data_IF_678180608499
#
_entry.id   IF_678180608499
#
_cell.length_a   1.000
_cell.length_b   1.000
_cell.length_c   1.000
_cell.angle_alpha   90.00
_cell.angle_beta   90.00
_cell.angle_gamma   90.00
#
_symmetry.space_group_name_H-M   'P 1'
#
loop_
_entity.id
_entity.type
_entity.pdbx_description
1 polymer ?
#
# COMPACT_ATOMS: atom_id res chain seq x y z
N UNK A 1 -2.88 -24.65 -9.97
CA UNK A 1 -4.53 -23.89 -10.55
C UNK A 1 -4.31 -22.36 -10.63
N UNK A 2 -4.17 -21.60 -9.96
CA UNK A 2 -4.20 -20.34 -9.89
C UNK A 2 -2.89 -19.60 -10.65
N UNK A 3 -1.44 -20.27 -10.63
CA UNK A 3 -0.15 -19.92 -11.30
C UNK A 3 -0.14 -20.48 -12.87
N UNK A 4 -1.24 -20.97 -12.97
CA UNK A 4 -1.01 -22.36 -14.49
C UNK A 4 -1.69 -21.12 -15.68
N UNK A 5 -2.75 -20.85 -14.96
CA UNK A 5 -3.43 -19.27 -16.25
C UNK A 5 -2.57 -18.42 -16.71
N UNK A 6 -1.30 -18.15 -15.22
CA UNK A 6 -0.40 -16.38 -15.90
C UNK A 6 0.44 -17.07 -16.87
N UNK A 7 1.04 -18.56 -16.63
CA UNK A 7 2.00 -19.34 -17.37
C UNK A 7 1.23 -19.10 -18.95
N UNK A 8 0.49 -19.48 -19.24
CA UNK A 8 -0.15 -19.89 -20.58
C UNK A 8 -0.08 -18.21 -21.30
N UNK A 9 -0.51 -17.21 -20.47
CA UNK A 9 -0.27 -15.82 -21.06
C UNK A 9 -1.31 -15.08 -21.60
N UNK A 10 -2.48 -15.65 -21.00
CA UNK A 10 -3.87 -15.19 -21.35
C UNK A 10 -4.70 -14.07 -20.42
N UNK A 11 -3.56 -13.72 -19.67
CA UNK A 11 -4.44 -12.57 -18.16
C UNK A 11 -3.24 -11.43 -18.03
N UNK A 12 -3.86 -10.32 -18.72
CA UNK A 12 -3.12 -9.02 -17.94
C UNK A 12 -3.46 -8.79 -16.68
N UNK A 13 -2.15 -8.13 -15.94
CA UNK A 13 -2.60 -7.34 -14.62
C UNK A 13 -3.73 -6.61 -14.80
N UNK A 14 -4.45 -6.18 -15.62
CA UNK A 14 -5.39 -4.97 -14.96
C UNK A 14 -6.59 -6.13 -15.13
N UNK A 15 -6.54 -6.89 -16.08
CA UNK A 15 -7.92 -8.17 -16.02
C UNK A 15 -7.93 -8.59 -14.57
N UNK A 16 -6.96 -8.96 -14.06
CA UNK A 16 -7.05 -9.73 -12.81
C UNK A 16 -7.49 -8.54 -11.75
N UNK A 17 -6.92 -7.31 -11.94
CA UNK A 17 -7.31 -6.31 -10.73
C UNK A 17 -8.70 -5.75 -11.03
N UNK A 18 -9.04 -5.76 -12.60
CA UNK A 18 -10.87 -5.86 -12.21
C UNK A 18 -11.31 -6.90 -12.17
N UNK A 19 -11.45 -8.35 -12.30
CA UNK A 19 -11.38 -9.33 -11.86
C UNK A 19 -11.66 -9.21 -10.45
N UNK A 20 -10.94 -8.58 -8.98
CA UNK A 20 -10.95 -8.60 -7.79
C UNK A 20 -11.90 -7.58 -7.58
N UNK A 21 -12.19 -6.45 -8.48
CA UNK A 21 -13.48 -5.22 -8.12
C UNK A 21 -14.76 -6.38 -8.29
N UNK A 22 -14.41 -7.69 -9.18
CA UNK A 22 -16.30 -8.08 -9.45
C UNK A 22 -16.04 -8.82 -8.32
N UNK A 23 -15.22 -9.82 -8.05
CA UNK A 23 -14.86 -10.94 -6.54
C UNK A 23 -15.60 -9.74 -5.64
N UNK A 24 -15.04 -8.80 -5.05
CA UNK A 24 -15.20 -7.98 -4.10
C UNK A 24 -16.91 -7.21 -3.77
N UNK A 25 -17.40 -6.75 -5.00
CA UNK A 25 -18.78 -7.15 -5.25
C UNK A 25 -19.65 -8.64 -5.25
N UNK A 26 -19.63 -9.48 -5.43
CA UNK A 26 -19.85 -11.08 -5.21
C UNK A 26 -20.08 -10.95 -3.49
N UNK A 27 -19.02 -10.58 -3.19
CA UNK A 27 -19.11 -10.50 -1.64
C UNK A 27 -19.64 -10.02 -0.69
N UNK A 28 -20.00 -8.34 -1.37
CA UNK A 28 -21.11 -7.63 -0.60
C UNK A 28 -22.44 -7.79 -1.26
N UNK A 29 -22.52 -8.40 -1.75
CA UNK A 29 -23.85 -8.76 -3.00
C UNK A 29 -24.71 -9.71 -2.06
N UNK A 30 -24.05 -10.80 -2.26
CA UNK A 30 -24.41 -12.23 -1.54
C UNK A 30 -23.08 -12.88 -0.98
N UNK A 31 -23.00 -12.46 0.25
CA UNK A 31 -22.16 -13.25 1.27
C UNK A 31 -22.32 -14.73 1.13
N UNK A 32 -23.64 -15.24 1.15
CA UNK A 32 -24.25 -16.52 1.61
C UNK A 32 -23.67 -17.26 0.16
N UNK A 33 -23.61 -16.77 -1.05
CA UNK A 33 -23.74 -17.35 -2.29
C UNK A 33 -21.92 -17.40 -2.28
N UNK A 34 -21.23 -16.61 -2.17
CA UNK A 34 -19.38 -16.35 -1.63
C UNK A 34 -19.04 -17.44 -1.00
N UNK A 35 -19.60 -17.25 0.31
CA UNK A 35 -19.20 -18.69 1.33
C UNK A 35 -19.41 -20.10 0.74
N UNK A 36 -20.64 -20.58 0.27
CA UNK A 36 -21.34 -21.86 -0.46
C UNK A 36 -20.73 -22.05 -1.88
N UNK A 37 -19.79 -21.03 -2.45
CA UNK A 37 -20.11 -21.47 -3.74
C UNK A 37 -17.88 -22.01 -3.65
N UNK A 38 -17.97 -22.48 -4.84
CA UNK A 38 -16.39 -23.19 -5.19
C UNK A 38 -15.67 -21.78 -5.70
N UNK A 39 -14.83 -21.72 -4.67
CA UNK A 39 -13.86 -20.23 -5.02
C UNK A 39 -13.18 -20.27 -6.50
N UNK A 40 -13.15 -21.67 -7.22
CA UNK A 40 -12.24 -20.97 -8.54
C UNK A 40 -13.69 -21.20 -9.48
N UNK A 41 -14.68 -21.42 -9.41
CA UNK A 41 -16.22 -20.96 -10.58
C UNK A 41 -16.40 -19.46 -10.19
N UNK A 42 -16.24 -18.99 -8.81
CA UNK A 42 -16.15 -17.03 -8.46
C UNK A 42 -15.32 -16.55 -9.48
N UNK A 43 -13.84 -17.07 -9.06
CA UNK A 43 -12.45 -16.39 -9.85
C UNK A 43 -12.81 -16.70 -11.14
N UNK A 44 -12.71 -17.53 -11.64
CA UNK A 44 -13.02 -17.77 -13.63
C UNK A 44 -13.82 -17.22 -14.11
N UNK A 45 -14.80 -16.70 -13.36
CA UNK A 45 -16.66 -16.10 -13.94
C UNK A 45 -16.09 -14.63 -13.82
N UNK A 46 -15.74 -14.52 -12.68
CA UNK A 46 -15.02 -12.89 -12.62
C UNK A 46 -13.70 -12.84 -13.73
N UNK A 47 -13.12 -13.65 -13.86
CA UNK A 47 -11.71 -13.11 -14.61
C UNK A 47 -12.39 -13.12 -16.49
N UNK A 48 -13.18 -14.32 -16.52
CA UNK A 48 -14.20 -14.13 -18.01
C UNK A 48 -14.54 -12.67 -18.58
N UNK A 49 -15.48 -12.11 -17.26
CA UNK A 49 -16.26 -11.10 -17.25
C UNK A 49 -15.32 -9.88 -17.39
N UNK A 50 -13.89 -9.34 -16.85
CA UNK A 50 -13.10 -8.68 -16.87
C UNK A 50 -12.66 -8.73 -18.07
N UNK A 51 -11.65 -10.15 -18.73
CA UNK A 51 -11.49 -9.86 -19.92
C UNK A 51 -12.29 -9.30 -20.80
N UNK A 52 -14.07 -9.73 -20.82
CA UNK A 52 -14.74 -8.85 -22.10
C UNK A 52 -15.17 -7.58 -21.62
N UNK A 53 -15.19 -7.31 -20.67
CA UNK A 53 -15.36 -5.74 -20.19
C UNK A 53 -13.64 -4.75 -20.80
N UNK A 54 -12.77 -5.48 -20.47
CA UNK A 54 -11.56 -4.64 -21.25
C UNK A 54 -11.22 -4.94 -22.27
N UNK A 55 -11.72 -5.93 -23.28
CA UNK A 55 -11.36 -6.32 -24.11
C UNK A 55 -12.35 -6.67 -25.39
N UNK A 56 -12.71 -5.50 -26.40
CA UNK A 56 -14.03 -5.99 -27.04
C UNK A 56 -13.38 -7.43 -28.48
N UNK A 57 -14.65 -7.48 -28.81
CA UNK A 57 -14.10 -9.00 -30.26
C UNK A 57 -13.30 -9.01 -31.19
N UNK A 58 -12.95 -7.65 -31.25
CA UNK A 58 -11.94 -7.14 -32.16
C UNK A 58 -10.30 -6.89 -31.78
N UNK A 59 -10.02 -6.70 -31.11
CA UNK A 59 -8.81 -7.31 -30.28
C UNK A 59 -8.14 -8.86 -30.01
N UNK A 60 -7.07 -8.57 -30.46
CA UNK A 60 -6.07 -9.95 -30.19
C UNK A 60 -6.12 -10.44 -29.23
N UNK A 61 -6.01 -9.87 -28.00
CA UNK A 61 -6.06 -10.23 -26.48
C UNK A 61 -7.77 -10.75 -26.24
N UNK A 62 -8.60 -10.43 -27.23
CA UNK A 62 -10.20 -11.69 -26.90
C UNK A 62 -9.85 -12.93 -26.44
N UNK A 63 -10.18 -13.33 -25.84
CA UNK A 63 -10.52 -15.05 -25.52
C UNK A 63 -11.99 -15.42 -25.59
N UNK A 64 -12.47 -16.52 -26.31
CA UNK A 64 -13.38 -16.80 -26.38
C UNK A 64 -14.01 -17.72 -25.34
N UNK A 65 -15.11 -18.03 -24.78
CA UNK A 65 -15.37 -19.31 -23.92
C UNK A 65 -15.09 -20.61 -23.53
N UNK A 66 -14.82 -21.18 -24.82
CA UNK A 66 -14.23 -23.00 -25.36
C UNK A 66 -13.15 -22.66 -25.15
N UNK A 67 -12.17 -21.56 -25.15
CA UNK A 67 -10.29 -21.53 -24.65
C UNK A 67 -10.16 -21.14 -23.08
N UNK A 68 -11.19 -20.32 -22.86
CA UNK A 68 -11.62 -20.47 -21.52
C UNK A 68 -12.11 -21.71 -20.28
N UNK A 69 -13.11 -22.43 -20.85
CA UNK A 69 -13.29 -23.60 -20.74
C UNK A 69 -12.44 -24.77 -21.09
N UNK A 70 -11.42 -24.82 -21.94
CA UNK A 70 -9.64 -25.74 -22.51
C UNK A 70 -9.24 -25.34 -21.41
N UNK A 71 -8.57 -23.80 -21.11
CA UNK A 71 -7.27 -22.93 -19.71
C UNK A 71 -8.12 -23.67 -18.53
N UNK A 72 -9.40 -23.63 -17.92
CA UNK A 72 -9.60 -24.48 -16.88
C UNK A 72 -10.45 -25.81 -16.48
N UNK A 73 -10.14 -26.35 -17.88
CA UNK A 73 -10.19 -27.84 -17.43
C UNK A 73 -11.68 -28.12 -17.50
N UNK A 74 -12.49 -26.97 -17.91
CA UNK A 74 -14.02 -27.06 -17.06
C UNK A 74 -14.58 -27.00 -18.59
N UNK A 75 -16.35 -27.35 -18.44
CA UNK A 75 -17.29 -27.46 -20.19
C UNK A 75 -17.37 -26.38 -20.28
N UNK A 76 -17.66 -26.02 -21.39
CA UNK A 76 -18.16 -25.04 -22.15
C UNK A 76 -19.69 -24.44 -21.83
N UNK A 77 -20.51 -25.41 -21.58
CA UNK A 77 -21.27 -25.02 -20.91
C UNK A 77 -21.88 -24.71 -19.30
N UNK A 78 -20.80 -25.19 -18.25
CA UNK A 78 -20.18 -24.60 -17.74
C UNK A 78 -19.87 -22.75 -17.20
N UNK A 79 -18.74 -22.68 -17.96
CA UNK A 79 -17.99 -21.38 -18.20
C UNK A 79 -19.65 -20.37 -18.81
N UNK A 80 -20.09 -20.79 -19.60
CA UNK A 80 -21.69 -20.15 -19.79
C UNK A 80 -22.48 -19.79 -18.69
N UNK A 81 -22.84 -20.93 -17.96
CA UNK A 81 -23.45 -20.64 -16.67
C UNK A 81 -22.72 -19.97 -15.75
N UNK A 82 -21.66 -19.76 -15.60
CA UNK A 82 -20.85 -18.92 -14.52
C UNK A 82 -20.68 -17.47 -14.86
N UNK A 83 -20.72 -17.19 -16.15
CA UNK A 83 -20.95 -16.07 -16.63
C UNK A 83 -22.18 -15.22 -16.72
N UNK A 84 -23.49 -16.21 -16.84
CA UNK A 84 -25.27 -15.64 -16.99
C UNK A 84 -25.13 -15.23 -15.20
N UNK A 85 -24.53 -16.24 -14.60
CA UNK A 85 -24.85 -15.89 -12.94
C UNK A 85 -24.40 -14.64 -12.39
N UNK A 86 -23.16 -14.55 -12.62
CA UNK A 86 -22.61 -13.01 -12.85
C UNK A 86 -23.53 -11.47 -13.06
N UNK A 87 -23.80 -11.83 -14.52
CA UNK A 87 -24.49 -10.76 -15.42
C UNK A 87 -25.87 -10.69 -14.62
N UNK A 88 -26.43 -11.55 -14.36
CA UNK A 88 -27.77 -11.56 -14.28
C UNK A 88 -28.37 -10.26 -12.53
N UNK A 89 -27.34 -10.30 -11.91
CA UNK A 89 -27.24 -9.45 -10.81
C UNK A 89 -26.09 -8.09 -10.76
N UNK A 90 -25.36 -7.79 -11.76
CA UNK A 90 -24.77 -6.46 -11.45
C UNK A 90 -24.22 -5.55 -12.69
N UNK A 91 -23.83 -4.52 -12.05
CA UNK A 91 -23.60 -3.33 -12.65
C UNK A 91 -21.83 -3.86 -13.13
N UNK A 92 -21.68 -4.14 -14.61
CA UNK A 92 -20.96 -4.46 -15.21
C UNK A 92 -19.94 -3.29 -15.20
N UNK A 93 -20.15 -2.05 -15.37
CA UNK A 93 -19.21 -1.07 -15.24
C UNK A 93 -18.07 -0.93 -13.96
N UNK A 94 -16.91 -0.90 -14.23
CA UNK A 94 -16.12 -0.14 -13.09
C UNK A 94 -15.88 0.76 -12.70
N UNK A 95 -15.90 1.75 -11.36
CA UNK A 95 -15.34 3.30 -11.28
C UNK A 95 -14.04 3.18 -11.08
N UNK A 96 -13.76 4.40 -11.69
CA UNK A 96 -11.90 4.35 -11.32
C UNK A 96 -11.81 4.44 -9.74
N UNK A 97 -12.29 5.01 -9.10
CA UNK A 97 -12.27 4.68 -7.77
C UNK A 97 -12.49 3.03 -7.01
N UNK A 98 -13.05 2.58 -7.65
CA UNK A 98 -13.13 1.05 -7.20
C UNK A 98 -11.80 0.19 -7.67
N UNK A 99 -11.31 0.48 -8.68
CA UNK A 99 -10.50 0.17 -9.57
C UNK A 99 -9.03 0.44 -8.72
N UNK A 100 -8.70 2.20 -8.21
CA UNK A 100 -7.70 2.41 -7.49
C UNK A 100 -7.64 1.87 -6.16
N UNK A 101 -9.20 1.39 -5.24
CA UNK A 101 -9.16 0.76 -4.06
C UNK A 101 -8.64 -0.42 -4.40
N UNK A 102 -8.92 -1.09 -4.94
CA UNK A 102 -8.45 -2.37 -5.55
C UNK A 102 -6.70 -2.43 -5.41
N UNK A 103 -6.14 -1.99 -6.93
CA UNK A 103 -4.61 -1.48 -6.67
C UNK A 103 -4.04 -1.07 -6.13
N UNK A 104 -4.54 -0.51 -4.85
CA UNK A 104 -3.62 0.26 -3.50
C UNK A 104 -3.55 -1.16 -2.48
N UNK A 105 -4.76 -1.79 -2.72
CA UNK A 105 -4.74 -3.28 -1.22
C UNK A 105 -3.95 -3.87 -2.03
N UNK A 106 -3.87 -4.34 -3.58
CA UNK A 106 -2.68 -5.52 -3.80
C UNK A 106 -1.35 -4.86 -3.80
N UNK A 107 -1.04 -3.34 -4.80
CA UNK A 107 0.27 -3.04 -4.38
C UNK A 107 0.57 -3.15 -3.06
N UNK A 108 -0.37 -2.59 -1.75
CA UNK A 108 0.18 -2.69 -0.42
C UNK A 108 0.70 -3.89 0.09
N UNK A 109 -0.42 -4.99 -0.57
CA UNK A 109 0.09 -6.19 0.06
C UNK A 109 1.43 -6.81 -0.93
N UNK A 110 1.91 -6.41 -2.09
CA UNK A 110 3.09 -6.54 -2.29
C UNK A 110 4.41 -6.35 -1.79
N UNK A 111 4.14 -4.90 -1.20
CA UNK A 111 4.93 -4.29 -0.64
C UNK A 111 5.42 -4.64 0.95
N UNK A 112 4.49 -4.95 1.53
CA UNK A 112 4.71 -5.66 2.40
C UNK A 112 5.27 -7.26 2.57
N UNK A 113 4.78 -8.04 1.66
CA UNK A 113 5.73 -9.12 1.38
C UNK A 113 6.73 -8.79 0.56
N UNK A 114 7.18 -7.58 0.20
CA UNK A 114 8.70 -7.28 -0.20
C UNK A 114 9.63 -6.85 1.30
N UNK A 115 8.81 -6.71 1.74
CA UNK A 115 9.62 -6.42 3.58
C UNK A 115 10.04 -7.61 4.04
N UNK A 116 9.36 -9.12 3.92
CA UNK A 116 9.59 -10.05 4.61
C UNK A 116 10.31 -10.85 3.72
N UNK A 117 10.64 -10.49 2.20
CA UNK A 117 11.89 -11.00 1.78
C UNK A 117 13.03 -10.40 1.32
N UNK A 118 13.29 -9.10 2.39
CA UNK A 118 14.04 -8.08 2.34
C UNK A 118 15.09 -7.55 1.44
N UNK A 119 14.39 -7.50 0.56
CA UNK A 119 14.29 -6.50 -0.70
C UNK A 119 12.90 -5.47 -0.95
N UNK A 120 13.04 -4.54 -1.79
CA UNK A 120 12.32 -3.61 -1.82
C UNK A 120 12.73 -2.91 -2.96
N UNK A 121 11.64 -2.54 -4.13
CA UNK A 121 12.05 -1.58 -5.02
C UNK A 121 11.48 0.31 -4.96
N UNK A 122 11.64 0.95 -5.46
CA UNK A 122 11.16 2.32 -5.75
C UNK A 122 10.11 2.46 -4.87
N UNK A 123 8.82 1.36 -5.97
CA UNK A 123 7.46 1.58 -5.72
C UNK A 123 6.97 1.23 -4.38
N UNK A 124 7.69 0.01 -4.29
CA UNK A 124 7.17 -0.63 -2.47
C UNK A 124 7.72 -0.41 -1.66
N UNK A 125 9.03 0.82 -1.75
CA UNK A 125 9.30 2.22 -0.77
C UNK A 125 8.16 2.98 -0.42
N UNK A 126 8.33 3.69 -1.63
CA UNK A 126 7.10 4.94 -1.69
C UNK A 126 5.57 4.77 -0.72
N UNK A 127 5.24 3.50 -1.38
CA UNK A 127 4.22 2.54 -0.93
C UNK A 127 4.03 2.35 1.18
N UNK A 128 5.24 1.96 1.12
CA UNK A 128 5.33 2.02 2.20
C UNK A 128 5.42 2.95 3.01
N UNK A 129 6.46 3.77 2.84
CA UNK A 129 6.33 5.39 3.44
C UNK A 129 5.38 6.12 3.34
N UNK A 130 4.30 6.04 2.54
CA UNK A 130 3.06 7.03 2.83
C UNK A 130 2.38 6.64 3.31
N UNK A 131 1.99 5.11 3.83
CA UNK A 131 0.91 3.98 5.10
C UNK A 131 1.34 4.11 6.11
N UNK A 132 3.01 4.47 6.38
CA UNK A 132 3.70 4.19 7.61
C UNK A 132 3.57 5.48 7.50
N UNK A 133 3.45 6.83 8.17
CA UNK A 133 3.25 7.90 8.17
C UNK A 133 4.55 8.47 8.36
N UNK A 134 5.28 8.25 8.01
CA UNK A 134 6.95 8.35 8.55
C UNK A 134 7.27 9.78 8.52
N UNK A 135 6.70 10.96 7.78
CA UNK A 135 6.59 11.96 8.20
C UNK A 135 6.07 12.46 9.61
N UNK A 136 4.83 12.20 10.11
CA UNK A 136 3.86 12.93 10.58
C UNK A 136 4.26 11.89 12.07
N UNK A 137 4.59 10.95 12.24
CA UNK A 137 4.68 10.03 13.20
C UNK A 137 6.14 9.85 13.51
N UNK A 138 7.33 9.87 12.72
CA UNK A 138 8.58 9.99 12.70
C UNK A 138 9.17 11.29 12.90
N UNK A 139 9.71 11.62 11.95
CA UNK A 139 10.35 12.66 11.29
C UNK A 139 9.77 14.28 11.96
N UNK A 140 8.56 14.60 12.22
CA UNK A 140 7.99 16.03 12.55
C UNK A 140 9.01 15.63 14.53
N UNK A 141 8.04 14.50 15.32
CA UNK A 141 8.74 14.70 16.07
C UNK A 141 10.83 14.88 16.41
N UNK A 142 11.15 13.63 15.87
CA UNK A 142 12.91 13.57 15.22
C UNK A 142 12.95 15.32 15.26
N UNK A 143 12.87 16.05 14.41
CA UNK A 143 13.06 17.30 13.94
C UNK A 143 12.38 18.63 15.11
N UNK A 144 11.58 17.67 15.92
CA UNK A 144 10.76 18.71 17.02
C UNK A 144 12.32 18.25 18.68
N UNK A 145 12.91 17.32 18.50
CA UNK A 145 13.66 16.80 19.61
C UNK A 145 15.17 17.32 19.21
N UNK A 146 15.39 17.35 17.68
CA UNK A 146 17.04 17.55 17.23
C UNK A 146 16.89 19.44 17.65
N UNK A 147 15.87 20.29 17.44
CA UNK A 147 15.69 21.54 17.43
C UNK A 147 15.73 21.79 19.01
N UNK A 148 14.37 21.18 20.26
CA UNK A 148 14.96 21.90 21.12
C UNK A 148 16.24 21.40 21.64
N UNK A 149 17.40 20.26 21.30
CA UNK A 149 18.50 20.02 21.80
C UNK A 149 19.11 21.37 21.35
N UNK A 150 18.95 21.85 19.86
CA UNK A 150 20.25 22.95 19.34
C UNK A 150 19.70 24.45 19.93
N UNK A 151 18.54 24.85 20.14
CA UNK A 151 18.43 25.63 21.56
C UNK A 151 19.39 25.49 22.94
N UNK A 152 18.73 24.30 23.44
CA UNK A 152 19.31 24.23 24.57
C UNK A 152 20.84 24.48 24.65
N UNK A 153 21.78 23.61 23.54
CA UNK A 153 22.95 23.95 23.51
C UNK A 153 23.38 25.44 23.38
N UNK A 154 22.86 25.91 22.33
CA UNK A 154 22.81 27.60 22.06
C UNK A 154 22.92 28.59 23.47
N UNK A 155 22.07 27.77 24.29
CA UNK A 155 21.57 29.03 25.70
C UNK A 155 22.72 28.57 26.54
N UNK A 156 22.93 27.63 26.49
CA UNK A 156 24.39 26.70 27.88
C UNK A 156 26.03 27.77 27.02
N UNK A 157 26.25 27.73 25.69
CA UNK A 157 27.15 28.11 25.34
C UNK A 157 27.34 29.70 25.61
N UNK A 158 25.63 30.43 25.87
CA UNK A 158 25.67 31.62 25.88
C UNK A 158 25.83 32.08 27.48
N UNK A 159 25.61 31.31 28.14
CA UNK A 159 25.42 31.50 29.79
C UNK A 159 27.28 31.17 30.30
N UNK A 160 27.72 30.34 29.67
CA UNK A 160 28.83 30.21 30.43
C UNK A 160 29.83 31.08 30.20
N UNK A 161 29.96 32.04 29.13
CA UNK A 161 30.67 33.36 29.57
C UNK A 161 30.91 34.34 30.29
N UNK A 162 29.33 34.28 30.57
CA UNK A 162 28.79 35.04 31.70
C UNK A 162 29.12 34.67 32.97
N UNK A 163 28.72 33.29 33.18
CA UNK A 163 29.39 32.52 34.72
C UNK A 163 30.82 33.47 34.93
N UNK A 164 31.49 32.79 34.11
CA UNK A 164 32.99 33.15 34.23
C UNK A 164 32.98 34.50 34.27
N UNK A 165 32.86 35.66 33.34
CA UNK A 165 32.84 36.85 33.93
C UNK A 165 33.05 37.32 35.48
N UNK A 166 31.36 36.81 35.94
CA UNK A 166 31.04 36.92 37.09
C UNK A 166 31.77 36.34 38.22
N UNK A 167 32.16 35.14 38.14
CA UNK A 167 32.86 34.52 38.87
C UNK A 167 34.71 35.15 38.68
N UNK A 168 34.56 35.56 37.80
CA UNK A 168 36.29 36.10 37.64
C UNK A 168 36.18 37.81 38.79
N UNK A 169 34.87 38.38 38.25
CA UNK A 169 34.67 39.92 39.47
C UNK A 169 34.49 39.28 40.88
N UNK A 170 33.88 38.60 41.37
CA UNK A 170 33.97 38.00 42.70
C UNK A 170 35.63 37.58 43.43
N UNK A 171 36.23 37.07 42.35
CA UNK A 171 37.35 36.35 42.58
C UNK A 171 38.27 37.65 42.72
N UNK A 172 38.02 38.86 42.30
CA UNK A 172 38.84 40.02 41.88
C UNK A 172 38.71 40.62 43.37
N UNK A 173 37.55 41.13 43.43
CA UNK A 173 36.72 41.71 44.54
C UNK A 173 37.50 40.83 46.06
N UNK A 174 37.17 39.56 46.13
CA UNK A 174 37.88 38.85 47.07
C UNK A 174 39.03 38.94 47.30
N UNK A 175 39.89 39.31 46.37
CA UNK A 175 41.77 39.37 46.64
C UNK A 175 41.61 40.68 46.83
N UNK A 176 41.53 41.94 46.63
CA UNK A 176 41.09 43.25 46.67
C UNK A 176 41.16 43.50 48.13
N UNK A 177 40.07 42.84 48.78
CA UNK A 177 39.50 42.79 49.85
C UNK A 177 40.37 42.11 51.00
N UNK A 178 41.35 41.01 50.69
CA UNK A 178 41.87 40.25 51.38
C UNK A 178 43.87 41.13 52.00
N UNK A 179 43.77 42.05 50.27
CA UNK A 179 45.02 43.13 51.11
C UNK A 179 45.19 44.31 51.30
N UNK A 180 43.36 44.83 51.42
CA UNK A 180 43.32 46.04 52.37
C UNK A 180 43.56 45.58 53.58
N UNK A 181 42.87 44.71 54.12
CA UNK A 181 43.08 43.37 55.58
C UNK A 181 44.11 43.30 56.20
N UNK A 182 45.73 43.20 55.66
CA UNK A 182 46.54 42.81 55.21
C UNK A 182 47.75 43.62 55.13
#
# INVERSE_FOLDING_TARGET
>A
MTLDFFSNGCVDPCTFLVAMVYIDRVRLADKNYFESSDPNDIYLSALVIASKFLYDGGLEEFVYNDEWAASASTSLDRVNELELKILDSWNINVDEKEFEDVLREAEYWVARNALKRGFFTYNEASILSSKMCLIDEVLVPLIAVLTSLFIAYSVVVLILPFVYCVCYEISYFSFLFLKLYF
#
